data_IF_621119422440
#
_entry.id   IF_621119422440
#
_cell.length_a   1.000
_cell.length_b   1.000
_cell.length_c   1.000
_cell.angle_alpha   90.00
_cell.angle_beta   90.00
_cell.angle_gamma   90.00
#
_symmetry.space_group_name_H-M   'P 1'
#
loop_
_entity.id
_entity.type
_entity.pdbx_description
1 polymer ?
#
# COMPACT_ATOMS: atom_id res chain seq x y z
N UNK A 1 -15.47 64.24 9.03
CA UNK A 1 -16.37 63.25 7.88
C UNK A 1 -15.42 64.63 6.37
N UNK A 2 -14.37 63.92 5.89
CA UNK A 2 -13.24 64.54 4.77
C UNK A 2 -14.10 63.45 3.45
N UNK A 3 -15.32 63.58 2.64
CA UNK A 3 -15.51 62.54 1.52
C UNK A 3 -14.84 63.52 0.60
N UNK A 4 -13.31 63.00 -0.06
CA UNK A 4 -12.45 63.41 -1.24
C UNK A 4 -13.33 62.80 -2.36
N UNK A 5 -14.29 63.64 -3.18
CA UNK A 5 -14.49 62.96 -4.19
C UNK A 5 -13.54 62.99 -5.56
N UNK A 6 -13.53 61.81 -5.76
CA UNK A 6 -12.62 61.25 -6.95
C UNK A 6 -12.99 61.43 -8.38
N UNK A 7 -12.16 62.53 -8.78
CA UNK A 7 -12.25 63.14 -9.58
C UNK A 7 -12.78 62.27 -11.48
N UNK A 8 -13.50 62.03 -12.06
CA UNK A 8 -14.05 61.17 -13.03
C UNK A 8 -13.20 60.87 -13.29
N UNK A 9 -11.85 61.02 -14.13
CA UNK A 9 -10.61 60.31 -14.72
C UNK A 9 -10.01 58.80 -13.58
N UNK A 10 -10.52 59.24 -12.44
CA UNK A 10 -9.51 58.24 -11.53
C UNK A 10 -11.31 57.10 -11.42
N UNK A 11 -12.33 57.43 -11.18
CA UNK A 11 -13.38 56.92 -12.03
C UNK A 11 -13.15 55.70 -12.81
N UNK A 12 -13.15 56.23 -14.01
CA UNK A 12 -12.49 55.87 -15.36
C UNK A 12 -11.67 55.21 -15.27
N UNK A 13 -10.66 55.31 -14.36
CA UNK A 13 -9.29 54.28 -14.64
C UNK A 13 -10.05 52.79 -13.28
N UNK A 14 -10.65 53.07 -12.52
CA UNK A 14 -10.82 52.59 -11.39
C UNK A 14 -12.10 51.15 -11.90
N UNK A 15 -13.30 51.60 -13.21
CA UNK A 15 -13.91 50.89 -13.79
C UNK A 15 -13.45 50.15 -14.50
N UNK A 16 -12.08 50.62 -15.46
CA UNK A 16 -11.04 49.50 -16.27
C UNK A 16 -10.35 48.66 -15.68
N UNK A 17 -9.66 48.94 -14.64
CA UNK A 17 -9.29 47.87 -14.22
C UNK A 17 -10.11 46.91 -13.06
N UNK A 18 -11.20 47.15 -12.96
CA UNK A 18 -11.91 46.23 -12.16
C UNK A 18 -12.26 45.34 -13.77
N UNK A 19 -12.81 46.48 -14.75
CA UNK A 19 -13.57 45.16 -15.77
C UNK A 19 -12.17 44.40 -15.92
N UNK A 20 -10.80 44.98 -16.14
CA UNK A 20 -9.77 43.67 -16.76
C UNK A 20 -9.68 42.84 -15.83
N UNK A 21 -9.99 43.02 -14.51
CA UNK A 21 -9.67 42.31 -13.39
C UNK A 21 -10.73 40.69 -13.54
N UNK A 22 -12.23 41.39 -13.83
CA UNK A 22 -13.35 40.19 -14.06
C UNK A 22 -13.16 39.51 -15.27
N UNK A 23 -12.10 39.98 -16.57
CA UNK A 23 -12.16 39.19 -17.80
C UNK A 23 -11.09 38.15 -17.48
N UNK A 24 -9.90 38.52 -17.03
CA UNK A 24 -8.62 37.92 -16.47
C UNK A 24 -8.70 36.29 -15.60
N UNK A 25 -10.19 37.44 -14.64
CA UNK A 25 -10.77 36.18 -13.61
C UNK A 25 -11.39 35.01 -14.06
N UNK A 26 -12.09 35.25 -15.02
CA UNK A 26 -13.18 34.63 -15.77
C UNK A 26 -12.37 33.67 -16.70
N UNK A 27 -11.53 33.67 -17.62
CA UNK A 27 -10.07 33.20 -18.39
C UNK A 27 -9.67 32.25 -18.02
N UNK A 28 -9.21 32.79 -16.28
CA UNK A 28 -8.70 31.37 -15.56
C UNK A 28 -9.62 30.97 -14.93
N UNK A 29 -10.76 30.61 -14.48
CA UNK A 29 -11.68 29.88 -14.09
C UNK A 29 -12.08 29.09 -15.37
N UNK A 30 -12.31 29.66 -16.75
CA UNK A 30 -13.09 28.76 -17.87
C UNK A 30 -12.31 28.00 -18.05
N UNK A 31 -10.53 28.54 -18.53
CA UNK A 31 -9.26 27.24 -18.61
C UNK A 31 -9.38 26.22 -17.26
N UNK A 32 -9.12 26.62 -15.77
CA UNK A 32 -9.52 25.42 -15.48
C UNK A 32 -10.71 24.55 -15.15
N UNK A 33 -11.85 24.80 -15.41
CA UNK A 33 -13.22 24.54 -16.15
C UNK A 33 -13.34 23.96 -16.93
N UNK A 34 -11.99 23.55 -18.09
CA UNK A 34 -11.98 23.20 -19.60
C UNK A 34 -10.56 21.87 -18.84
N UNK A 35 -9.76 22.08 -17.96
CA UNK A 35 -8.87 21.27 -17.48
C UNK A 35 -9.57 20.21 -16.55
N UNK A 36 -11.09 20.61 -16.19
CA UNK A 36 -11.28 19.89 -14.66
C UNK A 36 -12.47 18.81 -15.40
N UNK A 37 -13.12 19.29 -16.95
CA UNK A 37 -13.74 18.91 -17.61
C UNK A 37 -13.70 17.23 -17.78
N UNK A 38 -13.65 16.34 -17.22
CA UNK A 38 -14.29 14.95 -17.36
C UNK A 38 -15.18 15.07 -17.90
N UNK A 39 -15.61 14.63 -19.11
CA UNK A 39 -16.94 14.14 -19.95
C UNK A 39 -17.70 13.22 -18.85
N UNK A 40 -18.50 13.61 -18.59
CA UNK A 40 -20.08 13.02 -17.87
C UNK A 40 -19.04 11.28 -18.61
N UNK A 41 -18.98 10.32 -17.62
CA UNK A 41 -18.60 9.03 -18.39
C UNK A 41 -19.98 8.69 -18.94
N UNK A 42 -19.63 8.19 -19.99
CA UNK A 42 -21.42 7.04 -20.59
C UNK A 42 -21.38 6.08 -19.61
N UNK A 43 -22.48 6.77 -18.82
CA UNK A 43 -23.24 5.91 -17.98
C UNK A 43 -22.80 4.33 -18.79
N UNK A 44 -21.78 3.40 -17.72
CA UNK A 44 -21.87 1.71 -18.57
C UNK A 44 -23.23 1.54 -18.78
N UNK A 45 -23.49 1.01 -19.68
CA UNK A 45 -24.48 0.67 -19.59
C UNK A 45 -25.06 -0.27 -18.88
N UNK A 46 -25.85 0.05 -18.00
CA UNK A 46 -26.07 -0.93 -16.51
C UNK A 46 -25.48 -1.92 -17.27
N UNK A 47 -24.43 -3.08 -16.14
CA UNK A 47 -24.35 -3.86 -16.21
C UNK A 47 -25.73 -4.45 -14.96
N UNK A 48 -26.59 -5.83 -15.62
CA UNK A 48 -27.27 -6.12 -15.08
C UNK A 48 -26.71 -7.02 -13.96
N UNK A 49 -27.59 -6.37 -13.22
CA UNK A 49 -27.32 -7.09 -11.59
C UNK A 49 -27.22 -8.65 -11.40
N UNK A 50 -26.37 -9.22 -11.17
CA UNK A 50 -26.82 -11.07 -11.44
C UNK A 50 -27.91 -11.43 -10.55
N UNK A 51 -28.86 -11.59 -11.34
CA UNK A 51 -30.12 -11.77 -10.20
C UNK A 51 -31.19 -11.22 -11.28
N UNK A 52 -31.35 -10.72 -11.92
CA UNK A 52 -32.67 -10.48 -12.71
C UNK A 52 -32.28 -11.47 -14.32
N UNK A 53 -33.82 -12.11 -14.33
CA UNK A 53 -33.92 -13.00 -15.40
C UNK A 53 -34.30 -11.88 -17.00
N UNK A 54 -33.80 -12.09 -17.19
CA UNK A 54 -34.13 -11.06 -18.76
C UNK A 54 -34.80 -12.03 -19.69
N UNK A 55 -36.00 -12.26 -19.55
CA UNK A 55 -36.28 -13.29 -20.61
C UNK A 55 -35.55 -13.24 -21.92
N UNK A 56 -35.11 -14.21 -22.48
CA UNK A 56 -34.07 -14.76 -23.66
C UNK A 56 -35.26 -14.15 -24.63
N UNK A 57 -35.66 -13.22 -25.39
CA UNK A 57 -35.82 -13.37 -26.98
C UNK A 57 -35.61 -14.62 -27.29
N UNK A 58 -36.53 -15.09 -28.17
CA UNK A 58 -36.80 -16.88 -28.41
C UNK A 58 -35.53 -17.28 -29.93
N UNK A 59 -35.28 -16.39 -30.44
CA UNK A 59 -34.62 -15.97 -31.58
C UNK A 59 -33.08 -15.86 -31.29
N UNK A 60 -32.21 -15.59 -30.01
CA UNK A 60 -31.10 -15.45 -29.69
C UNK A 60 -30.31 -16.42 -29.22
N UNK A 61 -30.36 -17.43 -30.01
CA UNK A 61 -29.47 -18.63 -29.57
C UNK A 61 -28.16 -18.51 -29.61
N UNK A 62 -27.24 -18.54 -28.43
CA UNK A 62 -25.99 -19.07 -28.47
C UNK A 62 -25.09 -19.04 -30.04
N UNK A 63 -25.77 -20.13 -31.01
CA UNK A 63 -25.51 -20.81 -31.70
C UNK A 63 -25.62 -19.21 -33.18
N UNK A 64 -26.61 -19.01 -32.95
CA UNK A 64 -26.92 -17.57 -33.81
C UNK A 64 -25.33 -16.34 -33.72
N UNK A 65 -25.13 -16.00 -32.36
CA UNK A 65 -24.72 -15.35 -32.07
C UNK A 65 -22.86 -15.33 -32.59
N UNK A 66 -22.45 -16.49 -32.43
CA UNK A 66 -21.58 -17.40 -32.83
C UNK A 66 -21.21 -17.37 -34.33
N UNK A 67 -22.49 -17.39 -35.19
CA UNK A 67 -22.45 -17.56 -36.98
C UNK A 67 -21.81 -16.22 -36.86
N UNK A 68 -22.90 -15.01 -36.31
CA UNK A 68 -22.34 -13.64 -36.63
C UNK A 68 -21.52 -13.27 -36.34
N UNK A 69 -20.84 -13.35 -35.55
CA UNK A 69 -19.22 -13.08 -35.09
C UNK A 69 -18.38 -13.69 -36.17
N UNK A 70 -17.98 -15.18 -36.46
CA UNK A 70 -17.75 -15.19 -37.54
C UNK A 70 -17.58 -14.87 -38.76
N UNK A 71 -18.77 -14.77 -39.00
CA UNK A 71 -19.21 -14.04 -40.37
C UNK A 71 -18.95 -12.64 -40.44
N UNK A 72 -18.77 -11.99 -39.63
CA UNK A 72 -18.58 -10.56 -39.41
C UNK A 72 -16.86 -10.53 -39.93
N UNK A 73 -16.23 -11.15 -39.86
CA UNK A 73 -14.81 -10.78 -40.51
C UNK A 73 -13.95 -10.38 -39.78
N UNK A 74 -14.29 -10.23 -38.50
CA UNK A 74 -13.52 -9.49 -37.26
C UNK A 74 -12.23 -10.68 -37.09
N UNK A 75 -11.89 -12.06 -37.60
CA UNK A 75 -11.19 -12.93 -37.08
C UNK A 75 -10.89 -13.65 -38.63
N UNK A 76 -9.54 -13.58 -39.08
CA UNK A 76 -8.64 -13.67 -40.13
C UNK A 76 -8.81 -15.34 -39.48
N UNK A 77 -9.70 -16.29 -40.43
CA UNK A 77 -9.53 -17.45 -40.34
C UNK A 77 -8.55 -18.12 -41.05
N UNK A 78 -7.66 -19.38 -40.49
CA UNK A 78 -6.63 -19.98 -41.48
C UNK A 78 -7.43 -20.37 -42.69
N UNK A 79 -6.66 -20.37 -43.83
CA UNK A 79 -6.82 -21.38 -44.64
C UNK A 79 -7.20 -23.30 -44.92
N UNK A 80 -8.60 -23.46 -44.66
CA UNK A 80 -8.62 -24.81 -44.41
C UNK A 80 -9.73 -24.92 -43.06
N UNK A 81 -10.05 -23.92 -42.63
CA UNK A 81 -10.79 -23.69 -41.67
C UNK A 81 -12.34 -24.04 -41.57
N UNK A 82 -13.09 -24.99 -41.99
CA UNK A 82 -14.52 -25.02 -42.50
C UNK A 82 -15.20 -25.30 -41.53
N UNK A 83 -16.65 -24.51 -41.27
CA UNK A 83 -17.42 -24.25 -40.23
C UNK A 83 -17.95 -26.11 -39.83
N UNK A 84 -17.84 -26.64 -41.00
CA UNK A 84 -18.40 -27.99 -40.49
C UNK A 84 -17.52 -29.42 -39.52
N UNK A 85 -16.70 -28.43 -38.89
CA UNK A 85 -15.52 -29.89 -37.69
C UNK A 85 -15.96 -28.80 -36.53
N UNK A 86 -16.98 -28.10 -36.37
CA UNK A 86 -17.25 -27.70 -34.51
C UNK A 86 -18.72 -28.44 -34.56
N UNK A 87 -19.07 -29.61 -35.10
CA UNK A 87 -19.77 -30.52 -34.76
C UNK A 87 -19.37 -31.65 -33.86
N UNK A 88 -18.03 -31.94 -33.50
CA UNK A 88 -17.82 -32.95 -32.54
C UNK A 88 -17.81 -32.30 -30.89
N UNK A 89 -18.48 -32.97 -30.52
CA UNK A 89 -19.13 -32.92 -28.68
C UNK A 89 -18.06 -32.28 -28.05
N UNK A 90 -17.76 -31.09 -27.76
CA UNK A 90 -16.37 -30.32 -27.17
C UNK A 90 -16.67 -31.15 -26.06
N UNK A 91 -16.35 -32.09 -25.77
CA UNK A 91 -15.85 -33.16 -24.61
C UNK A 91 -15.45 -31.71 -23.32
N UNK A 92 -16.50 -31.69 -22.54
CA UNK A 92 -15.87 -30.36 -21.37
C UNK A 92 -14.65 -30.70 -21.40
N UNK A 93 -13.60 -29.32 -21.07
CA UNK A 93 -12.53 -29.65 -20.40
C UNK A 93 -12.32 -30.70 -19.23
N UNK A 94 -11.37 -31.61 -18.88
CA UNK A 94 -11.22 -32.63 -17.52
C UNK A 94 -11.39 -31.68 -16.71
N UNK A 95 -11.68 -31.74 -15.85
CA UNK A 95 -12.30 -30.39 -14.49
C UNK A 95 -11.01 -30.21 -13.91
N UNK A 96 -10.80 -29.19 -13.55
CA UNK A 96 -9.35 -28.36 -13.42
C UNK A 96 -8.98 -29.10 -11.90
N UNK A 97 -7.67 -30.10 -12.28
CA UNK A 97 -7.18 -30.75 -11.07
C UNK A 97 -7.47 -29.65 -9.51
N UNK A 98 -7.69 -31.05 -8.80
CA UNK A 98 -8.07 -30.08 -7.14
C UNK A 98 -6.95 -29.67 -7.04
N UNK A 99 -7.07 -27.76 -6.27
CA UNK A 99 -5.62 -27.62 -5.93
C UNK A 99 -5.06 -27.64 -5.15
N UNK A 100 -3.65 -27.88 -5.33
CA UNK A 100 -2.78 -28.54 -4.18
C UNK A 100 -2.66 -28.30 -3.17
N UNK A 101 -3.31 -26.65 -2.45
CA UNK A 101 -3.74 -26.04 -1.11
C UNK A 101 -2.82 -26.19 -0.53
N UNK A 102 -1.49 -25.08 -1.13
CA UNK A 102 -0.54 -25.57 -1.08
C UNK A 102 -0.28 -24.00 0.70
N UNK A 103 -1.14 -22.95 0.03
CA UNK A 103 -1.80 -22.32 1.37
C UNK A 103 -2.04 -22.68 2.69
N UNK A 104 -2.61 -24.17 2.50
CA UNK A 104 -3.01 -24.69 3.88
C UNK A 104 -2.66 -26.00 4.58
N UNK A 105 -1.08 -26.00 4.18
CA UNK A 105 -0.06 -27.17 4.36
C UNK A 105 1.41 -26.01 4.66
N UNK A 106 1.75 -24.44 3.88
CA UNK A 106 2.60 -24.36 4.55
C UNK A 106 2.59 -22.55 3.92
N UNK A 107 3.08 -21.65 5.02
CA UNK A 107 2.84 -20.62 4.61
C UNK A 107 4.35 -19.89 3.91
N UNK A 108 4.27 -18.78 3.09
CA UNK A 108 5.77 -18.29 2.64
C UNK A 108 5.93 -17.28 3.73
N UNK A 109 6.91 -16.91 4.80
CA UNK A 109 7.63 -16.34 5.65
C UNK A 109 7.96 -15.22 4.94
N UNK A 110 9.21 -15.38 3.69
CA UNK A 110 9.90 -14.64 3.26
C UNK A 110 11.00 -14.84 2.14
N UNK A 111 11.82 -14.00 1.33
CA UNK A 111 12.61 -14.53 0.15
C UNK A 111 13.81 -13.71 0.91
N UNK A 112 14.93 -14.41 0.58
CA UNK A 112 16.26 -13.85 1.03
C UNK A 112 17.12 -14.58 -0.16
N UNK A 113 18.03 -12.62 -0.04
CA UNK A 113 18.76 -13.00 -1.90
C UNK A 113 20.63 -13.47 -0.96
N UNK A 114 21.04 -14.73 -1.69
CA UNK A 114 21.98 -14.87 -0.65
C UNK A 114 23.22 -14.16 -1.92
N UNK A 115 24.61 -13.53 -1.23
CA UNK A 115 25.65 -12.85 -1.77
C UNK A 115 25.92 -13.57 -3.15
N UNK A 116 25.99 -15.02 -2.44
CA UNK A 116 26.91 -16.15 -3.33
C UNK A 116 26.26 -17.11 -3.86
N UNK A 117 24.41 -17.51 -3.33
CA UNK A 117 23.81 -18.86 -3.33
C UNK A 117 22.45 -18.32 -3.95
N UNK A 118 22.37 -17.48 -4.62
CA UNK A 118 21.29 -16.78 -5.42
C UNK A 118 19.39 -16.59 -4.62
N UNK A 119 18.74 -16.38 -4.79
CA UNK A 119 17.73 -16.63 -3.95
C UNK A 119 17.18 -17.62 -3.11
N UNK A 120 16.87 -17.23 -2.15
CA UNK A 120 16.15 -18.26 -1.03
C UNK A 120 14.54 -17.97 -0.62
N UNK A 121 14.05 -18.98 -0.25
CA UNK A 121 12.44 -18.79 0.09
C UNK A 121 12.39 -19.70 1.84
N UNK A 122 11.83 -18.73 2.42
CA UNK A 122 11.75 -19.31 4.09
C UNK A 122 10.63 -19.80 3.65
N UNK A 123 10.15 -20.78 4.69
CA UNK A 123 8.66 -21.57 4.53
C UNK A 123 8.61 -22.22 5.72
N UNK A 124 7.42 -21.79 6.48
CA UNK A 124 6.75 -21.83 7.73
C UNK A 124 5.93 -22.99 6.89
N UNK A 125 6.19 -24.31 7.99
CA UNK A 125 5.00 -25.80 7.91
C UNK A 125 4.04 -25.06 8.75
N UNK A 126 2.90 -25.34 8.47
CA UNK A 126 1.39 -24.64 9.36
C UNK A 126 1.70 -25.90 10.37
N UNK A 127 1.63 -27.25 10.38
CA UNK A 127 1.83 -28.15 11.43
C UNK A 127 2.92 -28.34 12.03
N UNK A 128 4.12 -28.08 12.05
CA UNK A 128 4.96 -28.19 12.76
C UNK A 128 5.52 -26.80 13.57
N UNK A 129 4.91 -25.42 12.69
CA UNK A 129 5.18 -24.54 13.24
C UNK A 129 7.11 -24.41 12.80
N UNK A 130 7.70 -25.18 12.31
CA UNK A 130 8.84 -24.78 12.11
C UNK A 130 9.48 -24.27 10.61
N UNK A 131 10.43 -23.13 10.36
CA UNK A 131 10.73 -22.50 9.49
C UNK A 131 12.17 -23.25 9.38
N UNK A 132 12.03 -23.61 7.74
CA UNK A 132 13.14 -24.09 7.17
C UNK A 132 13.25 -23.30 5.78
N UNK A 133 14.64 -23.09 5.30
CA UNK A 133 15.42 -21.99 4.14
C UNK A 133 15.08 -23.22 3.26
N UNK A 134 14.30 -23.16 1.87
CA UNK A 134 14.59 -23.91 0.25
C UNK A 134 14.54 -23.00 -0.79
N UNK A 135 15.63 -23.63 -1.15
CA UNK A 135 16.40 -22.94 -2.62
C UNK A 135 15.44 -23.25 -4.10
N UNK A 136 15.50 -23.08 -4.79
CA UNK A 136 14.94 -22.73 -6.34
C UNK A 136 15.58 -24.62 -6.45
N UNK A 137 14.69 -25.10 -7.02
CA UNK A 137 15.03 -26.55 -6.98
C UNK A 137 14.46 -27.67 -6.07
N UNK A 138 14.52 -27.55 -4.88
CA UNK A 138 14.52 -28.04 -3.67
C UNK A 138 12.99 -28.85 -3.52
N UNK A 139 12.99 -30.25 -2.81
CA UNK A 139 12.04 -30.54 -2.79
C UNK A 139 11.54 -30.52 -0.96
N UNK A 140 10.28 -29.50 -1.80
CA UNK A 140 9.37 -29.12 0.11
C UNK A 140 8.55 -30.13 0.26
N UNK A 141 8.65 -30.66 1.71
CA UNK A 141 7.95 -31.90 2.22
C UNK A 141 6.34 -31.58 2.15
N UNK A 142 5.44 -32.33 1.60
CA UNK A 142 4.39 -32.19 1.76
C UNK A 142 3.69 -31.40 0.70
N UNK A 143 4.56 -30.94 -0.45
CA UNK A 143 4.12 -29.90 -0.93
C UNK A 143 4.79 -29.64 -2.70
N UNK A 144 6.31 -30.13 -2.68
CA UNK A 144 6.50 -30.41 -4.36
C UNK A 144 7.97 -29.47 -3.74
N UNK A 145 8.07 -29.89 -5.31
CA UNK A 145 9.35 -28.73 -6.14
C UNK A 145 9.38 -27.45 -5.93
N UNK A 146 10.45 -26.46 -5.21
CA UNK A 146 10.14 -24.84 -5.45
C UNK A 146 10.07 -24.86 -6.88
N UNK A 147 9.52 -24.36 -8.28
CA UNK A 147 10.06 -24.57 -9.44
C UNK A 147 10.07 -22.81 -9.61
N UNK A 148 9.61 -21.65 -9.11
CA UNK A 148 9.93 -20.39 -8.64
C UNK A 148 10.50 -19.58 -7.68
N UNK A 149 11.34 -18.58 -7.57
CA UNK A 149 11.42 -17.56 -6.58
C UNK A 149 11.04 -15.97 -7.05
N UNK A 150 9.85 -15.62 -6.63
CA UNK A 150 9.46 -14.14 -6.80
C UNK A 150 9.92 -13.10 -5.54
N UNK A 151 10.24 -11.91 -5.52
CA UNK A 151 10.21 -11.06 -4.12
C UNK A 151 9.09 -11.43 -3.38
N UNK A 152 8.04 -11.56 -3.72
CA UNK A 152 6.33 -11.80 -2.52
C UNK A 152 5.61 -12.92 -2.93
N UNK A 153 6.45 -13.81 -3.62
CA UNK A 153 5.35 -15.22 -3.97
C UNK A 153 6.35 -16.44 -4.56
N UNK A 154 6.24 -17.58 -4.36
CA UNK A 154 7.00 -18.96 -4.81
C UNK A 154 6.16 -19.43 -5.51
N UNK A 155 6.44 -20.17 -6.72
CA UNK A 155 5.68 -21.17 -7.43
C UNK A 155 6.27 -22.83 -6.85
N UNK A 156 5.00 -23.27 -6.65
CA UNK A 156 5.25 -25.12 -6.04
C UNK A 156 4.92 -25.95 -7.68
N UNK A 157 5.79 -26.81 -8.05
CA UNK A 157 5.19 -27.66 -8.78
C UNK A 157 5.51 -29.47 -8.56
N UNK A 158 4.41 -30.15 -8.48
CA UNK A 158 4.51 -31.34 -8.38
C UNK A 158 3.76 -32.06 -9.33
N UNK A 159 4.75 -32.89 -10.15
CA UNK A 159 3.98 -33.44 -11.11
C UNK A 159 4.05 -32.68 -12.61
N UNK A 160 2.33 -32.26 -12.92
CA UNK A 160 2.02 -31.60 -13.85
C UNK A 160 1.07 -30.72 -12.97
N UNK A 161 0.87 -30.33 -11.94
CA UNK A 161 0.34 -29.27 -11.19
C UNK A 161 1.25 -28.11 -11.02
N UNK A 162 1.18 -27.38 -11.04
CA UNK A 162 1.73 -25.52 -10.58
C UNK A 162 0.69 -24.95 -9.50
N UNK A 163 0.99 -23.92 -8.44
CA UNK A 163 0.55 -23.31 -7.70
C UNK A 163 1.34 -22.43 -6.73
N UNK A 164 0.91 -21.27 -7.52
CA UNK A 164 2.04 -19.87 -6.84
C UNK A 164 1.39 -19.85 -4.88
N UNK A 165 2.37 -20.19 -4.14
CA UNK A 165 1.93 -20.02 -2.91
C UNK A 165 2.43 -17.77 -2.45
N UNK A 166 1.57 -16.79 -2.63
CA UNK A 166 2.18 -15.96 -2.19
C UNK A 166 2.69 -15.63 -0.69
N UNK A 167 3.55 -14.44 -0.44
CA UNK A 167 3.42 -13.88 1.25
C UNK A 167 2.45 -13.90 1.29
N UNK A 168 2.30 -15.17 2.67
CA UNK A 168 1.15 -15.25 3.34
C UNK A 168 1.18 -14.05 4.35
N UNK A 169 0.19 -13.15 3.98
CA UNK A 169 -0.38 -11.77 5.01
C UNK A 169 -0.24 -12.56 6.31
N UNK A 170 0.76 -12.40 7.07
CA UNK A 170 0.66 -12.12 8.19
C UNK A 170 -0.97 -11.50 8.79
N UNK A 171 -1.74 -12.52 9.32
CA UNK A 171 -3.16 -12.00 9.72
C UNK A 171 -2.85 -10.46 10.17
N UNK A 172 -2.74 -9.65 9.69
CA UNK A 172 -3.48 -8.62 10.23
C UNK A 172 -5.17 -8.11 9.74
N UNK A 173 -5.73 -9.43 9.67
CA UNK A 173 -7.16 -9.70 9.34
C UNK A 173 -8.27 -10.34 10.43
N UNK A 174 -7.74 -9.26 11.73
CA UNK A 174 -8.98 -8.88 12.75
C UNK A 174 -10.06 -8.22 12.25
N UNK A 175 -11.08 -8.91 10.90
CA UNK A 175 -12.03 -8.45 10.37
C UNK A 175 -12.84 -8.03 11.52
N UNK A 176 -13.36 -6.97 11.82
CA UNK A 176 -14.63 -6.14 12.71
C UNK A 176 -15.54 -6.17 11.63
N UNK A 177 -16.46 -7.09 12.13
CA UNK A 177 -18.24 -6.64 11.10
C UNK A 177 -18.36 -5.43 11.66
N UNK A 178 -19.11 -4.37 11.30
CA UNK A 178 -19.98 -3.12 11.79
C UNK A 178 -20.57 -3.09 13.16
N UNK A 179 -19.61 -3.48 14.28
CA UNK A 179 -20.46 -3.54 15.63
C UNK A 179 -20.38 -2.33 16.37
N UNK A 180 -21.47 -1.68 16.55
CA UNK A 180 -21.66 -0.36 17.78
C UNK A 180 -20.45 0.04 18.31
N UNK A 181 -19.89 1.64 18.17
CA UNK A 181 -18.92 2.08 19.11
C UNK A 181 -18.38 1.81 20.31
N UNK A 182 -17.66 0.57 20.49
CA UNK A 182 -17.20 0.53 22.09
C UNK A 182 -16.57 2.20 22.48
N UNK A 183 -16.45 2.31 23.46
CA UNK A 183 -15.91 3.64 24.16
C UNK A 183 -14.28 3.63 23.77
N UNK A 184 -13.28 4.40 23.80
CA UNK A 184 -12.25 4.24 23.28
C UNK A 184 -11.58 2.98 24.57
N UNK A 185 -10.39 2.12 23.60
CA UNK A 185 -9.37 1.19 23.87
C UNK A 185 -8.95 1.64 25.42
N UNK A 186 -9.04 1.59 26.75
CA UNK A 186 -8.08 1.99 27.60
C UNK A 186 -6.61 1.09 27.30
N UNK A 187 -5.27 2.37 27.11
CA UNK A 187 -3.86 1.90 26.36
C UNK A 187 -3.99 0.68 27.01
N UNK A 188 -3.24 -0.23 26.40
CA UNK A 188 -2.27 -1.37 26.52
C UNK A 188 -1.02 -0.98 27.56
N UNK A 189 -0.33 -1.24 28.56
CA UNK A 189 0.41 -0.66 29.19
C UNK A 189 1.88 -1.16 28.09
N UNK A 190 2.66 -0.13 27.49
CA UNK A 190 3.37 -0.24 26.64
C UNK A 190 4.48 -0.62 27.61
N UNK A 191 5.25 -1.88 26.92
CA UNK A 191 6.89 -2.14 27.69
C UNK A 191 7.37 -1.19 27.82
N UNK A 192 7.72 0.04 29.46
CA UNK A 192 8.63 0.77 29.37
C UNK A 192 9.96 0.48 29.42
N UNK A 193 10.70 1.32 28.29
CA UNK A 193 12.38 0.77 28.15
C UNK A 193 12.69 2.03 28.26
N UNK A 194 13.77 2.02 29.49
CA UNK A 194 13.90 3.13 29.85
C UNK A 194 15.65 3.38 29.34
N UNK A 195 16.16 4.44 29.30
CA UNK A 195 17.20 4.87 28.84
C UNK A 195 18.03 5.79 29.16
N UNK A 196 19.05 6.24 29.30
CA UNK A 196 19.91 7.41 29.80
C UNK A 196 20.74 8.01 28.41
N UNK A 197 20.78 9.12 27.89
CA UNK A 197 21.19 9.87 26.95
C UNK A 197 22.13 10.91 27.70
N UNK A 198 23.01 10.74 26.81
CA UNK A 198 23.80 11.86 27.25
C UNK A 198 23.92 13.22 26.77
N UNK A 199 23.50 14.46 27.13
CA UNK A 199 23.16 15.49 26.62
C UNK A 199 24.14 16.05 25.13
N UNK A 200 25.06 15.68 26.09
CA UNK A 200 26.51 15.49 24.49
C UNK A 200 26.25 15.13 22.85
N UNK A 201 25.32 13.85 23.19
CA UNK A 201 25.13 13.09 21.96
C UNK A 201 24.12 13.68 21.29
N UNK A 202 23.09 14.52 21.57
CA UNK A 202 21.67 14.80 21.35
C UNK A 202 22.41 15.77 20.72
N UNK A 203 23.36 17.44 21.33
CA UNK A 203 23.99 18.52 21.13
C UNK A 203 24.85 18.16 19.29
N UNK A 204 25.82 17.17 19.76
CA UNK A 204 26.65 16.72 18.51
C UNK A 204 25.51 16.61 17.14
N UNK A 205 24.36 15.43 17.57
CA UNK A 205 23.42 14.91 16.32
C UNK A 205 22.94 16.49 16.16
N UNK A 206 22.75 16.91 16.74
CA UNK A 206 21.71 18.51 16.23
C UNK A 206 22.34 19.60 15.38
N UNK A 207 24.03 19.42 16.15
CA UNK A 207 24.75 20.09 15.62
C UNK A 207 24.61 20.19 13.33
N UNK A 208 24.62 18.68 13.52
CA UNK A 208 24.35 18.48 12.15
C UNK A 208 23.47 17.97 11.76
N UNK A 209 22.11 18.80 11.48
CA UNK A 209 20.70 18.40 11.46
C UNK A 209 20.98 17.73 10.28
N UNK A 210 21.47 18.34 8.93
CA UNK A 210 21.68 17.36 7.65
C UNK A 210 22.74 15.65 7.70
N UNK A 211 23.48 16.07 8.67
CA UNK A 211 23.88 14.24 9.00
C UNK A 211 23.01 13.32 9.33
N UNK A 212 22.29 14.30 10.73
CA UNK A 212 21.30 13.56 11.13
C UNK A 212 19.75 12.90 10.43
N UNK A 213 19.72 13.80 9.87
CA UNK A 213 18.06 13.02 8.73
C UNK A 213 18.87 12.19 7.72
N UNK A 214 19.99 12.01 7.16
CA UNK A 214 20.56 10.89 6.53
C UNK A 214 20.56 9.54 7.35
N UNK A 215 20.75 9.91 8.20
CA UNK A 215 20.89 8.15 9.14
C UNK A 215 19.88 7.58 9.51
N UNK A 216 18.35 7.95 9.42
CA UNK A 216 17.51 7.54 9.19
C UNK A 216 16.48 7.84 8.15
N UNK A 217 15.83 7.05 7.25
CA UNK A 217 14.44 7.56 6.47
C UNK A 217 13.60 6.47 7.07
N UNK A 218 12.51 7.87 6.87
CA UNK A 218 10.37 7.56 7.57
C UNK A 218 10.03 7.95 6.15
N UNK A 219 9.26 6.64 6.56
CA UNK A 219 8.26 7.04 4.95
C UNK A 219 7.08 7.02 5.90
N UNK A 220 5.49 7.70 5.53
CA UNK A 220 4.20 7.69 6.10
C UNK A 220 4.04 6.30 6.07
N UNK A 221 3.32 6.20 7.57
CA UNK A 221 2.70 4.29 7.59
C UNK A 221 1.26 4.86 8.10
N UNK A 222 0.33 4.51 6.97
CA UNK A 222 -1.37 4.61 7.14
C UNK A 222 -1.88 3.38 7.55
N UNK A 223 -2.62 3.59 8.40
CA UNK A 223 -3.33 2.60 9.34
C UNK A 223 -5.51 2.91 8.52
N UNK A 224 -5.91 1.68 7.72
CA UNK A 224 -7.17 2.30 7.35
C UNK A 224 -7.58 3.65 6.70
N UNK A 225 -6.41 3.93 5.67
CA UNK A 225 -5.94 4.87 5.28
C UNK A 225 -5.87 6.29 5.52
N UNK A 226 -6.04 6.04 7.23
CA UNK A 226 -5.28 7.52 7.80
C UNK A 226 -4.16 7.45 8.07
N UNK A 227 -2.93 8.56 8.15
CA UNK A 227 -1.82 8.86 9.19
C UNK A 227 -1.61 7.85 10.22
N UNK A 228 -1.23 7.10 10.37
CA UNK A 228 -0.78 6.27 11.63
C UNK A 228 0.52 6.52 12.63
N UNK A 229 1.48 7.24 11.60
CA UNK A 229 2.79 7.70 12.03
C UNK A 229 3.61 7.32 10.86
N UNK A 230 4.73 7.26 11.59
CA UNK A 230 6.22 7.45 10.20
C UNK A 230 6.91 5.63 10.75
N UNK A 231 6.93 4.99 9.35
CA UNK A 231 7.96 3.81 9.58
C UNK A 231 9.04 3.76 8.94
N UNK A 232 9.91 4.41 10.25
CA UNK A 232 11.66 3.81 9.52
C UNK A 232 11.91 2.86 8.59
N UNK A 233 12.17 3.37 7.60
CA UNK A 233 12.42 2.22 6.55
C UNK A 233 13.87 1.63 6.46
N UNK A 234 14.99 3.09 6.85
CA UNK A 234 15.97 2.33 7.45
C UNK A 234 16.75 3.02 8.51
N UNK A 235 17.56 2.47 8.74
CA UNK A 235 18.37 2.91 10.32
C UNK A 235 19.88 2.96 10.09
N UNK A 236 20.72 3.86 9.96
CA UNK A 236 22.23 3.59 9.50
C UNK A 236 22.67 2.87 11.07
N UNK A 237 23.40 1.76 10.73
CA UNK A 237 24.18 0.97 11.91
C UNK A 237 25.26 1.99 12.77
N UNK A 238 25.26 2.02 13.87
CA UNK A 238 26.04 2.66 14.51
C UNK A 238 25.59 4.61 14.67
N UNK A 239 24.86 4.94 14.08
CA UNK A 239 24.21 5.90 14.02
C UNK A 239 23.28 6.40 15.02
N UNK A 240 22.82 7.62 15.23
CA UNK A 240 22.22 8.10 16.45
C UNK A 240 21.10 7.36 16.93
N UNK A 241 20.07 7.37 15.79
CA UNK A 241 18.73 6.71 15.71
C UNK A 241 19.42 5.04 16.30
N UNK A 242 20.07 4.53 16.03
CA UNK A 242 20.38 3.34 16.37
C UNK A 242 21.16 3.02 17.34
N UNK A 243 21.86 3.99 17.95
CA UNK A 243 22.09 4.26 19.50
C UNK A 243 21.35 4.39 20.68
N UNK A 244 20.21 5.06 20.35
CA UNK A 244 19.42 5.61 21.17
C UNK A 244 18.09 4.66 21.30
N UNK A 245 18.23 2.92 19.92
CA UNK A 245 17.57 1.69 19.90
C UNK A 245 16.46 1.43 19.60
N UNK A 246 16.36 3.03 18.44
CA UNK A 246 15.00 2.97 17.13
C UNK A 246 15.64 2.05 16.08
N UNK A 247 14.92 1.24 15.69
CA UNK A 247 15.31 0.08 14.37
C UNK A 247 14.33 0.05 12.96
N UNK A 248 15.00 -0.46 12.12
CA UNK A 248 14.50 -0.74 11.19
C UNK A 248 12.89 -1.80 11.00
N UNK A 249 12.00 -0.91 10.70
CA UNK A 249 10.68 -0.95 10.59
C UNK A 249 9.57 -0.86 11.95
N UNK A 250 10.81 -0.43 12.61
CA UNK A 250 9.73 1.02 13.75
C UNK A 250 8.75 1.63 13.28
N UNK A 251 8.09 2.12 13.74
CA UNK A 251 6.61 2.45 13.24
C UNK A 251 6.63 3.96 14.65
N UNK A 252 6.99 4.74 14.30
CA UNK A 252 7.05 6.01 15.40
C UNK A 252 5.82 6.53 15.55
N UNK A 253 5.09 6.60 16.25
CA UNK A 253 3.19 7.40 16.35
C UNK A 253 3.05 8.60 17.16
N UNK A 254 4.02 8.68 18.25
CA UNK A 254 4.00 10.15 18.88
C UNK A 254 5.00 10.15 19.60
N UNK A 255 5.73 11.67 19.86
CA UNK A 255 6.79 12.04 20.56
C UNK A 255 6.31 12.73 21.52
N UNK A 256 6.63 12.92 22.43
CA UNK A 256 6.37 13.38 24.07
C UNK A 256 4.43 13.48 23.86
N UNK A 257 3.85 13.05 23.35
CA UNK A 257 2.54 12.92 24.00
C UNK A 257 2.07 13.76 21.98
N UNK A 258 3.12 14.21 21.45
CA UNK A 258 2.87 15.21 19.94
C UNK A 258 2.69 13.61 18.85
N UNK A 259 1.55 13.92 18.15
CA UNK A 259 1.37 12.82 16.69
C UNK A 259 1.92 12.96 16.05
N UNK A 260 2.93 12.33 15.23
CA UNK A 260 3.69 12.69 14.30
C UNK A 260 2.69 12.56 12.81
N UNK A 261 2.32 13.45 12.50
CA UNK A 261 1.29 13.70 11.32
C UNK A 261 1.93 14.46 10.05
N UNK A 262 3.66 15.03 10.25
CA UNK A 262 4.17 15.77 9.06
C UNK A 262 5.79 14.93 9.52
N UNK A 263 6.38 15.05 8.24
CA UNK A 263 7.65 15.10 8.29
C UNK A 263 8.24 16.28 8.55
N UNK A 264 7.92 17.38 8.32
CA UNK A 264 8.39 18.27 8.86
C UNK A 264 8.30 18.81 10.33
N UNK A 265 7.45 17.92 11.01
CA UNK A 265 7.42 18.31 12.21
C UNK A 265 7.99 18.06 13.46
N UNK A 266 9.08 16.93 12.10
CA UNK A 266 10.29 16.09 13.45
C UNK A 266 11.71 17.26 13.69
N UNK A 267 11.70 18.30 12.80
CA UNK A 267 13.02 19.04 13.18
C UNK A 267 12.27 19.85 14.39
N UNK A 268 11.24 20.47 14.22
CA UNK A 268 10.72 21.42 15.46
C UNK A 268 10.82 20.51 16.72
N UNK A 269 10.23 18.75 16.58
CA UNK A 269 10.34 18.17 17.79
C UNK A 269 11.74 18.33 18.37
N UNK A 270 12.80 17.70 17.23
CA UNK A 270 14.09 17.54 18.00
C UNK A 270 14.52 19.01 18.42
N UNK A 271 14.46 20.34 18.28
CA UNK A 271 14.59 21.27 18.86
C UNK A 271 13.93 21.64 20.03
N UNK A 272 12.99 21.44 20.34
CA UNK A 272 12.31 21.19 21.69
C UNK A 272 12.66 20.27 22.83
N UNK A 273 13.02 18.68 22.02
CA UNK A 273 13.96 18.00 22.57
C UNK A 273 14.99 18.18 23.57
N UNK A 274 15.91 19.17 22.76
CA UNK A 274 17.02 19.37 23.52
C UNK A 274 17.47 20.27 24.80
N UNK A 275 16.18 21.15 25.19
CA UNK A 275 15.57 21.76 26.93
C UNK A 275 14.98 20.59 27.70
N UNK A 276 14.73 19.26 26.89
CA UNK A 276 13.93 18.34 27.46
C UNK A 276 14.81 17.55 28.79
N UNK A 277 14.19 17.14 29.71
CA UNK A 277 15.06 15.79 30.62
C UNK A 277 15.04 14.57 30.56
N UNK A 278 13.30 14.50 29.48
CA UNK A 278 12.81 13.01 29.52
C UNK A 278 12.14 13.55 27.94
N UNK A 279 12.39 12.37 27.60
CA UNK A 279 11.40 12.13 26.00
C UNK A 279 10.90 10.65 26.21
N UNK A 280 9.39 11.03 25.57
CA UNK A 280 8.75 9.54 25.32
C UNK A 280 8.79 9.24 23.86
N UNK A 281 8.81 8.19 23.22
CA UNK A 281 8.46 8.33 22.31
C UNK A 281 7.69 6.31 21.95
N UNK A 282 6.79 6.57 21.67
CA UNK A 282 5.15 5.63 21.12
C UNK A 282 5.91 5.60 19.87
N UNK A 283 6.39 3.92 19.80
CA UNK A 283 5.82 3.09 18.63
C UNK A 283 5.38 2.08 18.88
N UNK A 284 5.19 1.58 17.44
CA UNK A 284 5.25 -0.19 17.16
C UNK A 284 5.97 -0.63 16.70
N UNK A 285 6.84 -1.66 16.91
CA UNK A 285 7.76 -2.85 16.91
C UNK A 285 7.10 -4.30 16.63
N UNK A 286 7.48 -4.87 16.02
CA UNK A 286 7.04 -6.29 15.55
C UNK A 286 5.54 -6.10 16.05
N UNK A 287 4.37 -5.72 16.02
CA UNK A 287 2.73 -5.16 15.90
C UNK A 287 2.76 -5.40 17.07
N UNK A 288 3.78 -4.85 18.25
CA UNK A 288 3.73 -4.52 19.75
C UNK A 288 3.75 -2.72 20.05
N UNK A 289 3.01 -2.61 20.72
CA UNK A 289 2.93 -0.81 21.10
C UNK A 289 4.01 -1.15 22.19
N UNK A 290 4.91 -0.18 22.26
CA UNK A 290 6.24 0.01 23.09
C UNK A 290 6.33 1.51 23.06
N UNK A 291 6.26 1.75 24.29
CA UNK A 291 7.38 3.75 24.98
C UNK A 291 8.70 3.36 25.23
N UNK A 292 9.05 3.79 24.64
CA UNK A 292 11.00 4.02 24.98
C UNK A 292 10.82 5.28 25.58
N UNK A 293 11.48 5.53 26.70
CA UNK A 293 11.65 6.72 27.62
C UNK A 293 13.37 7.03 27.94
N UNK A 294 13.75 8.13 27.33
CA UNK A 294 14.93 8.74 27.55
C UNK A 294 15.24 9.40 28.77
N UNK A 295 16.10 9.59 29.23
CA UNK A 295 16.45 10.41 30.17
C UNK A 295 17.85 11.19 29.89
N UNK A 296 17.96 12.43 29.45
CA UNK A 296 18.60 13.45 29.50
C UNK A 296 19.89 13.54 30.43
N UNK A 297 21.14 13.55 30.56
CA UNK A 297 21.79 13.97 31.48
C UNK A 297 22.94 14.60 30.95
#
# INVERSE_FOLDING_TARGET
MNTQWLTPKRIVVAVYLCLCGSVVAHSANALVANSLYLPPDRSPSSVPAPGAPSNPDPADTPQQSVKVILQSGLFLLPPGASLESVGGALQPPPPPPPPLDVARKISLSGTVRGAQRGMMAILEDLASKKQSLYRLGEAVPNVGELAAIEKDRVLFREGTREEWLELGAVHTSHGIAPGTALPPPIPTPAVPQRRVLDRREIDAALSDTTRLLTQAQAVPYLTDGKLDGFRLYSVMPLGFFDKIGLQTNDVLQRINGVELRDPGMLLSLFQQLRNERTIRVDLVRNTQRQTLTYDIR
#
